data_IF_808258512281
#
_entry.id   IF_808258512281
#
_cell.length_a   1.000
_cell.length_b   1.000
_cell.length_c   1.000
_cell.angle_alpha   90.00
_cell.angle_beta   90.00
_cell.angle_gamma   90.00
#
_symmetry.space_group_name_H-M   'P 1'
#
loop_
_entity.id
_entity.type
_entity.pdbx_description
1 polymer ?
#
# COMPACT_ATOMS: atom_id res chain seq x y z
N UNK A 1 -4.47 39.98 -48.21
CA UNK A 1 -4.47 40.30 -47.10
C UNK A 1 -4.22 39.42 -45.61
N UNK A 2 -5.67 38.53 -45.92
CA UNK A 2 -6.08 38.06 -45.35
C UNK A 2 -5.01 36.33 -44.49
N UNK A 3 -4.79 35.89 -45.93
CA UNK A 3 -4.06 34.75 -45.90
C UNK A 3 -2.31 35.44 -44.98
N UNK A 4 -1.77 36.24 -45.25
CA UNK A 4 -0.77 36.72 -44.43
C UNK A 4 -0.83 36.94 -42.97
N UNK A 5 -2.07 37.40 -42.39
CA UNK A 5 -2.60 37.84 -41.10
C UNK A 5 -2.42 36.23 -40.29
N UNK A 6 -2.90 35.30 -41.20
CA UNK A 6 -3.44 33.70 -40.79
C UNK A 6 -1.73 33.33 -40.68
N UNK A 7 -1.07 33.29 -41.54
CA UNK A 7 0.56 32.84 -41.93
C UNK A 7 1.02 33.39 -40.58
N UNK A 8 0.89 34.97 -40.20
CA UNK A 8 2.01 35.44 -39.58
C UNK A 8 1.44 34.84 -37.92
N UNK A 9 0.42 35.18 -37.25
CA UNK A 9 -0.36 34.29 -36.33
C UNK A 9 0.27 32.91 -35.87
N UNK A 10 0.10 31.59 -36.82
CA UNK A 10 0.17 30.77 -36.88
C UNK A 10 1.58 30.72 -36.54
N UNK A 11 3.04 31.30 -36.92
CA UNK A 11 4.35 31.44 -37.07
C UNK A 11 4.32 31.61 -35.45
N UNK A 12 3.96 33.09 -34.67
CA UNK A 12 3.89 33.58 -33.85
C UNK A 12 3.80 32.56 -32.61
N UNK A 13 2.63 31.95 -32.85
CA UNK A 13 2.29 30.70 -32.06
C UNK A 13 2.94 30.02 -32.17
N UNK A 14 3.30 29.51 -33.00
CA UNK A 14 4.51 27.89 -32.95
C UNK A 14 5.87 28.26 -32.15
N UNK A 15 6.22 29.93 -32.47
CA UNK A 15 7.55 30.19 -32.13
C UNK A 15 7.41 30.62 -31.09
N UNK A 16 6.08 31.13 -30.22
CA UNK A 16 6.37 31.12 -28.35
C UNK A 16 6.01 29.67 -28.18
N UNK A 17 5.07 28.89 -28.62
CA UNK A 17 5.14 27.55 -27.89
C UNK A 17 6.59 26.68 -27.80
N UNK A 18 7.70 26.72 -29.04
CA UNK A 18 9.12 27.04 -29.00
C UNK A 18 9.89 27.16 -28.19
N UNK A 19 9.72 28.78 -27.84
CA UNK A 19 10.48 29.71 -27.87
C UNK A 19 10.20 29.45 -25.78
N UNK A 20 8.86 29.08 -25.53
CA UNK A 20 8.38 28.63 -23.98
C UNK A 20 9.12 27.66 -23.62
N UNK A 21 9.83 26.61 -24.36
CA UNK A 21 10.14 25.32 -23.83
C UNK A 21 9.45 24.08 -24.53
N UNK A 22 8.64 24.19 -25.25
CA UNK A 22 8.16 23.31 -25.38
C UNK A 22 7.22 22.33 -24.91
N UNK A 23 6.30 21.45 -25.15
CA UNK A 23 6.10 20.51 -23.89
C UNK A 23 6.84 20.01 -23.19
N UNK A 24 6.70 19.96 -21.63
CA UNK A 24 7.78 19.50 -20.78
C UNK A 24 7.08 18.34 -20.16
N UNK A 25 7.98 17.09 -20.20
CA UNK A 25 7.29 16.21 -19.19
C UNK A 25 7.00 16.16 -18.20
N UNK A 26 6.49 16.01 -17.11
CA UNK A 26 6.51 16.05 -15.77
C UNK A 26 6.37 14.78 -15.40
N UNK A 27 7.33 14.41 -14.29
CA UNK A 27 6.72 12.81 -13.76
C UNK A 27 6.55 13.13 -12.16
N UNK A 28 6.15 12.61 -11.52
CA UNK A 28 5.82 12.21 -9.42
C UNK A 28 5.65 11.02 -9.58
N UNK A 29 5.82 10.68 -8.02
CA UNK A 29 5.49 9.74 -7.32
C UNK A 29 3.96 9.97 -6.05
N UNK A 30 2.86 9.25 -6.15
CA UNK A 30 1.27 9.41 -5.18
C UNK A 30 1.49 8.04 -4.55
N UNK A 31 0.93 8.01 -3.48
CA UNK A 31 0.49 7.45 -2.97
C UNK A 31 -1.19 7.66 -1.99
N UNK A 32 -1.51 6.43 -2.28
CA UNK A 32 -2.82 5.80 -1.64
C UNK A 32 -2.94 5.26 -0.09
N UNK A 33 -3.38 6.09 0.82
CA UNK A 33 -3.33 5.33 2.11
C UNK A 33 -4.49 3.95 2.23
N UNK A 34 -5.38 3.64 1.38
CA UNK A 34 -6.03 2.56 1.43
C UNK A 34 -4.92 1.14 0.65
N UNK A 35 -4.82 0.21 0.90
CA UNK A 35 -4.03 -1.25 0.43
C UNK A 35 -2.63 -0.31 0.25
N UNK A 36 -2.02 1.20 1.04
CA UNK A 36 -0.80 1.47 0.68
C UNK A 36 0.11 1.53 -0.86
N UNK A 37 -0.74 1.95 -1.79
CA UNK A 37 0.19 2.08 -3.08
C UNK A 37 0.29 2.68 -3.29
N UNK A 38 1.40 2.55 -4.31
CA UNK A 38 2.18 3.67 -4.20
C UNK A 38 2.23 3.89 -6.22
N UNK A 39 1.93 4.52 -7.36
CA UNK A 39 1.97 5.10 -8.36
C UNK A 39 2.64 5.73 -8.62
N UNK A 40 3.60 5.99 -9.85
CA UNK A 40 4.41 6.51 -10.39
C UNK A 40 3.48 7.39 -11.72
N UNK A 41 3.24 8.76 -12.23
CA UNK A 41 2.62 8.93 -12.76
C UNK A 41 3.56 9.94 -14.14
N UNK A 42 3.73 10.16 -15.28
CA UNK A 42 3.74 11.11 -15.97
C UNK A 42 2.98 11.71 -16.92
N UNK A 43 2.90 13.24 -16.88
CA UNK A 43 1.93 13.86 -17.69
C UNK A 43 2.78 14.88 -18.69
N UNK A 44 2.36 15.19 -19.88
CA UNK A 44 3.06 16.17 -20.20
C UNK A 44 2.45 17.54 -20.34
N UNK A 45 2.89 18.74 -19.63
CA UNK A 45 2.97 19.98 -19.08
C UNK A 45 2.73 20.86 -20.50
N UNK A 46 2.07 22.28 -20.40
CA UNK A 46 2.44 23.45 -20.87
C UNK A 46 2.98 24.25 -20.09
N UNK A 47 4.32 24.81 -20.41
CA UNK A 47 5.34 25.36 -19.35
C UNK A 47 4.29 26.48 -19.39
N UNK A 48 4.16 27.69 -20.20
CA UNK A 48 3.50 28.83 -20.22
C UNK A 48 2.02 28.67 -19.35
N UNK A 49 1.17 28.09 -19.72
CA UNK A 49 -0.71 28.03 -19.02
C UNK A 49 -0.24 27.36 -17.94
N UNK A 50 0.22 26.29 -17.55
CA UNK A 50 0.45 25.42 -16.62
C UNK A 50 -0.47 24.12 -17.19
N UNK A 51 -0.93 24.06 -18.07
CA UNK A 51 -2.21 23.06 -18.23
C UNK A 51 -1.24 21.66 -18.76
N UNK A 52 -2.14 20.47 -18.31
CA UNK A 52 -1.71 19.25 -18.98
C UNK A 52 -2.12 19.01 -19.94
N UNK A 53 -1.37 18.96 -20.99
CA UNK A 53 -1.53 18.37 -22.48
C UNK A 53 -1.76 17.16 -22.64
N UNK A 54 -2.68 16.86 -22.45
CA UNK A 54 -3.01 14.74 -23.40
C UNK A 54 -2.98 14.20 -22.05
N UNK A 55 -3.03 13.05 -22.32
CA UNK A 55 -3.45 11.85 -21.15
C UNK A 55 -2.20 11.40 -20.31
N UNK A 56 -2.42 11.25 -18.46
CA UNK A 56 -1.51 11.05 -17.84
C UNK A 56 -1.34 9.64 -17.56
N UNK A 57 0.01 8.85 -17.88
CA UNK A 57 0.16 7.51 -17.82
C UNK A 57 0.67 7.37 -16.21
N UNK A 58 0.33 5.99 -16.00
CA UNK A 58 0.46 5.78 -14.71
C UNK A 58 0.96 4.33 -14.79
N UNK A 59 2.14 4.20 -13.54
CA UNK A 59 2.63 2.64 -13.50
C UNK A 59 2.99 2.57 -11.47
N UNK A 60 1.51 1.13 -11.24
CA UNK A 60 1.82 1.39 -10.24
C UNK A 60 3.12 0.12 -9.79
N UNK A 61 3.30 0.66 -8.42
CA UNK A 61 4.83 0.07 -7.78
C UNK A 61 3.98 -0.02 -6.35
N UNK A 62 3.53 -1.18 -6.01
CA UNK A 62 2.89 -1.62 -4.89
C UNK A 62 4.07 -2.38 -4.04
N UNK A 63 4.49 -2.14 -3.43
CA UNK A 63 5.63 -2.81 -2.07
C UNK A 63 5.72 -4.40 -1.53
N UNK A 64 6.26 -5.38 -1.89
CA UNK A 64 6.13 -6.50 -1.53
C UNK A 64 5.10 -6.57 0.44
N UNK A 65 5.56 -5.76 1.14
CA UNK A 65 5.11 -5.36 2.43
C UNK A 65 4.18 -4.89 1.73
N UNK A 66 3.19 -4.20 1.61
CA UNK A 66 2.09 -3.81 0.87
C UNK A 66 0.78 -4.87 0.45
N UNK A 67 1.75 -5.29 0.00
CA UNK A 67 0.94 -7.35 -0.56
C UNK A 67 0.86 -7.92 0.57
N UNK A 68 1.65 -7.56 1.44
CA UNK A 68 1.52 -8.76 2.55
C UNK A 68 0.76 -8.32 3.59
N UNK A 69 0.83 -7.15 4.03
CA UNK A 69 -0.61 -6.37 4.53
C UNK A 69 -2.21 -6.33 4.13
N UNK A 70 -2.40 -6.63 3.02
CA UNK A 70 -3.70 -5.86 2.05
C UNK A 70 -3.66 -8.01 2.12
N UNK A 71 -3.01 -8.75 1.48
CA UNK A 71 -3.40 -10.34 2.25
C UNK A 71 -3.62 -10.43 3.12
N UNK A 72 -3.08 -10.30 4.36
CA UNK A 72 -3.28 -10.32 6.17
C UNK A 72 -4.60 -10.23 6.30
N UNK A 73 -5.22 -8.92 5.98
CA UNK A 73 -6.24 -8.07 6.14
C UNK A 73 -6.25 -7.51 7.06
N UNK A 74 -4.86 -7.05 7.05
CA UNK A 74 -4.44 -5.90 8.08
C UNK A 74 -4.80 -4.30 7.93
N UNK A 75 -4.66 -4.07 6.14
CA UNK A 75 -4.90 -3.04 6.12
C UNK A 75 -6.10 -2.76 4.99
N UNK A 76 -6.70 -2.21 4.31
CA UNK A 76 -8.17 -2.39 3.67
C UNK A 76 -7.74 -2.33 2.36
N UNK A 77 -8.09 -3.16 1.48
CA UNK A 77 -7.75 -2.98 0.19
C UNK A 77 -8.34 -1.92 -0.49
N UNK A 78 -7.33 -1.03 -1.35
CA UNK A 78 -7.58 -0.18 -2.50
C UNK A 78 -9.25 -0.58 -3.38
N UNK A 79 -10.00 0.22 -3.96
CA UNK A 79 -10.75 -0.27 -4.84
C UNK A 79 -9.63 0.12 -6.26
N UNK A 80 -10.36 -0.74 -7.27
CA UNK A 80 -9.93 -0.98 -8.36
C UNK A 80 -9.34 0.76 -9.01
N UNK A 81 -10.74 0.83 -9.03
CA UNK A 81 -10.62 2.49 -9.26
C UNK A 81 -10.86 3.90 -8.72
N UNK A 82 -9.28 4.38 -8.06
CA UNK A 82 -9.26 5.19 -7.05
C UNK A 82 -9.54 6.42 -8.18
N UNK A 83 -10.56 7.51 -7.08
CA UNK A 83 -10.76 9.08 -7.66
C UNK A 83 -9.55 9.76 -7.55
N UNK A 84 -8.89 10.59 -8.29
CA UNK A 84 -7.59 11.37 -8.60
C UNK A 84 -7.68 12.07 -7.22
N UNK A 85 -8.27 12.70 -6.65
CA UNK A 85 -8.40 13.17 -5.35
C UNK A 85 -7.89 12.48 -4.06
N UNK A 86 -8.00 11.05 -4.38
CA UNK A 86 -7.48 10.66 -3.45
C UNK A 86 -6.30 10.09 -3.25
N UNK A 87 -5.30 10.63 -4.01
CA UNK A 87 -3.87 10.51 -4.31
C UNK A 87 -2.88 11.80 -3.94
N UNK A 88 -2.50 11.31 -2.47
CA UNK A 88 -1.45 11.90 -2.19
C UNK A 88 0.01 12.26 -2.85
N UNK A 89 0.17 13.36 -3.31
CA UNK A 89 1.64 13.81 -4.15
C UNK A 89 2.91 13.58 -3.24
N UNK A 90 3.62 12.77 -3.52
CA UNK A 90 5.20 12.31 -2.90
C UNK A 90 6.05 13.52 -3.07
N UNK A 91 6.51 12.76 -4.46
CA UNK A 91 7.08 13.62 -5.33
C UNK A 91 6.57 14.49 -6.91
N UNK A 92 7.42 15.15 -6.93
CA UNK A 92 7.30 16.23 -8.51
C UNK A 92 8.60 16.48 -8.75
N UNK A 93 8.59 16.06 -10.16
CA UNK A 93 9.84 16.18 -10.90
C UNK A 93 11.93 16.19 -10.55
N UNK A 94 11.22 14.95 -9.24
CA UNK A 94 12.29 14.89 -8.20
C UNK A 94 12.79 15.75 -7.13
N UNK A 95 11.52 16.85 -7.22
CA UNK A 95 11.93 17.49 -5.75
C UNK A 95 10.94 16.76 -4.49
N UNK A 96 10.95 16.80 -3.66
CA UNK A 96 10.20 16.06 -2.63
C UNK A 96 9.59 17.35 -2.31
N UNK A 97 7.62 17.03 -2.10
CA UNK A 97 6.42 17.65 -2.36
C UNK A 97 5.72 17.37 -1.04
N UNK A 98 6.06 15.89 -0.48
CA UNK A 98 4.80 15.60 0.33
C UNK A 98 5.23 14.96 1.58
N UNK A 99 4.66 14.65 2.67
CA UNK A 99 4.56 14.28 4.05
C UNK A 99 4.00 12.29 4.19
N UNK A 100 3.87 11.93 2.73
CA UNK A 100 3.67 10.28 2.69
C UNK A 100 4.52 9.98 2.50
N UNK A 101 5.90 10.77 2.14
CA UNK A 101 7.50 10.09 1.74
C UNK A 101 7.76 9.17 3.11
N UNK A 102 7.49 10.07 4.66
CA UNK A 102 7.79 9.23 6.03
C UNK A 102 7.30 8.21 5.98
N UNK A 103 5.87 7.39 5.30
CA UNK A 103 5.92 6.64 5.25
C UNK A 103 6.27 5.75 4.19
N UNK A 104 6.06 6.02 2.83
CA UNK A 104 6.69 5.28 1.88
C UNK A 104 7.77 4.72 1.81
N UNK A 105 8.52 5.50 2.84
CA UNK A 105 10.34 4.55 2.51
C UNK A 105 10.32 3.45 3.35
N UNK A 106 9.29 3.52 4.52
CA UNK A 106 9.30 2.02 4.99
C UNK A 106 8.74 1.51 4.83
N UNK A 107 7.56 1.43 3.45
CA UNK A 107 7.28 0.58 3.10
C UNK A 107 7.99 0.03 1.86
N UNK A 108 8.69 0.44 1.27
CA UNK A 108 9.92 0.56 0.70
C UNK A 108 11.62 -0.15 1.15
N UNK A 109 11.32 -0.25 2.31
CA UNK A 109 12.24 -1.09 2.95
C UNK A 109 13.95 0.42 2.62
N UNK A 110 13.80 1.42 2.91
CA UNK A 110 14.90 2.29 2.48
C UNK A 110 15.37 2.96 3.79
N UNK A 111 14.78 3.04 4.82
CA UNK A 111 15.12 3.99 5.89
C UNK A 111 14.40 2.77 7.38
N UNK A 112 13.91 1.81 7.20
CA UNK A 112 13.65 0.99 8.33
C UNK A 112 15.03 0.55 9.17
N UNK A 113 14.98 0.16 10.66
CA UNK A 113 15.96 -0.39 11.13
C UNK A 113 15.95 -1.91 11.12
N UNK A 114 14.65 -2.61 10.64
CA UNK A 114 14.28 -3.93 10.67
C UNK A 114 13.48 -4.02 9.15
N UNK A 115 13.76 -4.88 8.57
CA UNK A 115 13.05 -5.52 7.97
C UNK A 115 11.67 -5.95 8.19
N UNK A 116 10.85 -4.59 7.83
CA UNK A 116 9.77 -4.96 8.34
C UNK A 116 8.36 -6.13 7.48
N UNK A 117 9.10 -6.19 6.48
CA UNK A 117 8.36 -7.73 5.84
C UNK A 117 8.92 -8.85 6.51
N UNK A 118 9.80 -9.05 6.90
CA UNK A 118 10.12 -10.18 7.76
C UNK A 118 9.66 -10.13 9.16
N UNK A 119 9.32 -9.13 9.62
CA UNK A 119 9.50 -8.54 11.23
C UNK A 119 7.62 -8.66 11.02
N UNK A 120 6.86 -8.74 10.06
CA UNK A 120 5.30 -8.42 10.21
C UNK A 120 5.13 -10.19 10.31
N UNK A 121 5.82 -10.56 9.15
CA UNK A 121 5.18 -12.26 9.09
C UNK A 121 5.75 -12.94 10.42
N UNK A 122 6.80 -12.50 11.20
CA UNK A 122 7.16 -12.98 12.54
C UNK A 122 6.56 -12.33 14.00
N UNK A 123 5.63 -11.28 13.57
CA UNK A 123 4.79 -10.66 14.98
C UNK A 123 3.28 -10.02 14.05
N UNK A 124 2.66 -11.41 13.55
CA UNK A 124 0.87 -11.36 13.10
C UNK A 124 0.43 -10.53 13.94
N UNK A 125 0.03 -10.62 14.90
CA UNK A 125 -0.76 -9.86 16.17
C UNK A 125 -0.12 -8.42 16.38
N UNK A 126 1.14 -8.26 16.33
CA UNK A 126 1.58 -7.11 16.45
C UNK A 126 1.77 -6.07 15.23
N UNK A 127 1.64 -6.61 13.95
CA UNK A 127 1.76 -6.15 12.50
C UNK A 127 0.44 -6.00 12.33
N UNK A 128 -0.73 -6.61 12.92
CA UNK A 128 -2.30 -6.18 12.22
C UNK A 128 -2.39 -5.45 13.23
N UNK A 129 -2.00 -4.87 14.71
CA UNK A 129 -2.76 -3.81 15.49
C UNK A 129 -1.51 -2.47 14.67
N UNK A 130 -0.20 -2.65 14.43
CA UNK A 130 0.75 -1.39 13.32
C UNK A 130 -0.29 -1.15 12.46
N UNK A 131 -0.11 -1.77 11.57
CA UNK A 131 -0.09 -1.49 10.39
C UNK A 131 -1.74 -0.95 10.30
N UNK A 132 -2.84 -1.41 10.85
CA UNK A 132 -4.30 -0.63 11.01
C UNK A 132 -3.96 0.11 11.33
N UNK A 133 -3.33 0.82 12.51
CA UNK A 133 -3.31 2.03 13.13
C UNK A 133 -2.51 2.99 12.10
N UNK A 134 -1.66 2.23 11.47
CA UNK A 134 -0.82 3.62 10.30
C UNK A 134 -1.60 3.62 9.07
N UNK A 135 -2.45 3.02 8.84
CA UNK A 135 -3.86 3.11 7.47
C UNK A 135 -4.59 4.28 8.13
N UNK A 136 -5.28 4.12 9.46
CA UNK A 136 -5.89 5.05 9.82
C UNK A 136 -5.32 6.51 10.00
N UNK A 137 -4.42 6.43 10.37
CA UNK A 137 -3.13 7.88 10.54
C UNK A 137 -3.20 8.34 9.05
N UNK A 138 -2.92 7.39 8.25
CA UNK A 138 -2.65 7.95 6.59
C UNK A 138 -3.73 8.46 6.29
N UNK A 139 -5.31 7.69 6.47
CA UNK A 139 -6.34 8.27 6.13
C UNK A 139 -6.82 9.93 6.54
N UNK A 140 -6.07 9.82 7.35
CA UNK A 140 -6.19 11.28 8.17
C UNK A 140 -4.89 12.55 7.69
N UNK A 141 -4.17 12.02 6.56
CA UNK A 141 -3.02 12.72 6.56
C UNK A 141 -2.12 13.10 7.45
N UNK A 142 -2.18 12.44 8.66
CA UNK A 142 -1.19 12.07 9.71
C UNK A 142 -0.06 11.14 9.79
N UNK A 143 0.56 11.54 8.35
CA UNK A 143 1.80 10.63 8.17
C UNK A 143 2.93 10.69 8.80
N UNK A 144 3.03 12.04 9.25
CA UNK A 144 4.10 11.80 10.71
C UNK A 144 4.13 11.45 11.84
N UNK A 145 3.25 10.55 12.47
CA UNK A 145 2.79 9.57 13.01
C UNK A 145 3.36 8.19 12.89
N UNK A 146 3.56 7.65 11.50
CA UNK A 146 3.71 6.49 10.99
C UNK A 146 5.37 5.85 11.66
N UNK A 147 6.18 6.53 11.86
CA UNK A 147 7.66 6.52 12.32
C UNK A 147 7.41 6.13 13.09
N UNK A 148 7.04 6.82 14.33
CA UNK A 148 7.00 6.90 15.79
C UNK A 148 6.00 4.97 16.17
N UNK A 149 4.91 5.54 15.45
CA UNK A 149 4.46 3.94 15.52
C UNK A 149 5.23 2.69 15.41
N UNK A 150 5.95 2.73 14.25
CA UNK A 150 6.56 1.37 13.76
C UNK A 150 7.30 1.03 14.53
N UNK A 151 8.64 2.37 15.28
CA UNK A 151 9.26 1.92 15.93
C UNK A 151 8.91 1.90 17.33
N UNK A 152 8.25 2.13 18.00
CA UNK A 152 7.30 1.47 19.45
C UNK A 152 6.86 -0.13 19.05
N UNK A 153 6.51 -0.67 17.94
CA UNK A 153 6.11 -1.87 17.56
C UNK A 153 6.98 -2.50 17.39
N UNK A 154 8.18 -1.98 16.87
CA UNK A 154 9.68 -3.23 16.79
C UNK A 154 10.13 -3.29 17.85
N UNK A 155 10.55 -1.91 18.92
CA UNK A 155 10.58 -2.28 20.36
C UNK A 155 9.98 -3.01 21.60
N UNK A 156 8.57 -3.05 21.18
CA UNK A 156 7.74 -4.05 21.92
C UNK A 156 8.10 -5.39 21.55
N UNK A 157 8.33 -5.71 20.52
CA UNK A 157 8.61 -7.32 19.77
C UNK A 157 10.19 -7.79 20.81
N UNK A 158 10.93 -6.61 20.13
CA UNK A 158 12.58 -6.84 21.07
C UNK A 158 12.56 -6.80 22.54
N UNK A 159 11.37 -6.38 23.25
CA UNK A 159 11.35 -6.59 25.21
C UNK A 159 11.73 -7.65 25.34
N UNK A 160 12.35 -8.33 26.28
CA UNK A 160 12.73 -9.85 26.89
C UNK A 160 11.42 -9.62 27.64
N UNK A 161 10.67 -11.08 28.24
CA UNK A 161 9.98 -10.87 28.54
C UNK A 161 10.15 -10.52 29.75
N UNK A 162 9.86 -9.39 30.60
CA UNK A 162 10.06 -8.88 32.36
C UNK A 162 9.78 -10.46 32.68
N UNK A 163 8.35 -11.22 32.38
CA UNK A 163 8.92 -12.42 33.23
C UNK A 163 8.86 -13.56 32.13
N UNK A 164 9.64 -14.42 32.13
CA UNK A 164 9.88 -15.39 31.23
C UNK A 164 8.85 -16.34 31.44
N UNK A 165 7.81 -16.51 31.93
CA UNK A 165 6.73 -16.61 32.07
C UNK A 165 5.35 -16.04 30.94
N UNK A 166 5.65 -14.82 30.37
CA UNK A 166 4.26 -13.85 29.70
C UNK A 166 4.51 -14.44 28.30
N UNK A 167 2.90 -15.21 28.20
CA UNK A 167 2.91 -15.93 27.19
C UNK A 167 3.12 -14.80 25.59
N UNK A 168 2.97 -15.48 24.27
CA UNK A 168 2.64 -14.31 23.46
C UNK A 168 1.41 -13.38 23.26
N UNK A 169 0.49 -13.74 24.11
CA UNK A 169 -1.14 -13.42 23.95
C UNK A 169 -0.75 -12.17 25.21
N UNK A 170 0.07 -12.41 25.64
CA UNK A 170 0.22 -11.39 27.37
C UNK A 170 1.17 -10.06 26.80
N UNK A 171 1.95 -10.38 25.79
CA UNK A 171 2.48 -9.14 25.12
C UNK A 171 1.60 -8.87 23.70
N UNK A 172 1.05 -8.89 23.55
CA UNK A 172 -0.50 -8.33 22.36
C UNK A 172 -0.93 -7.68 23.22
N UNK A 173 -1.19 -7.90 24.70
CA UNK A 173 -1.69 -7.11 25.17
C UNK A 173 -1.63 -5.83 25.78
N UNK A 174 -0.15 -5.81 26.58
CA UNK A 174 0.72 -4.97 26.75
C UNK A 174 1.19 -4.15 25.78
N UNK A 175 0.96 -4.46 24.65
CA UNK A 175 1.86 -3.70 23.40
C UNK A 175 -0.07 -2.88 23.08
N UNK A 176 -1.04 -3.67 22.69
CA UNK A 176 -2.30 -3.01 22.73
C UNK A 176 -2.57 -1.78 23.79
N UNK A 177 -2.29 -2.37 25.20
CA UNK A 177 -2.37 -1.13 26.24
C UNK A 177 -1.63 -0.04 25.75
N UNK A 178 -0.16 0.04 25.82
CA UNK A 178 0.87 1.12 25.54
C UNK A 178 0.17 1.86 24.09
N UNK A 179 -0.25 1.17 23.17
CA UNK A 179 -0.49 1.53 22.03
C UNK A 179 -1.28 2.23 21.62
N UNK A 180 -2.48 1.86 22.55
CA UNK A 180 -4.34 2.75 22.74
C UNK A 180 -3.65 3.49 23.23
N UNK A 181 -2.84 4.22 24.60
CA UNK A 181 -2.96 5.14 25.61
C UNK A 181 -2.07 6.18 24.77
N UNK A 182 -1.01 5.80 24.18
CA UNK A 182 -0.35 6.58 22.75
C UNK A 182 -0.62 6.96 21.90
N UNK A 183 -1.87 6.60 20.92
CA UNK A 183 -2.46 7.01 19.74
C UNK A 183 -3.85 8.02 20.59
N UNK A 184 -4.12 7.84 21.68
CA UNK A 184 -5.30 8.83 22.48
C UNK A 184 -4.88 9.79 22.71
N UNK A 185 -3.11 10.44 22.96
CA UNK A 185 -2.77 11.34 23.85
C UNK A 185 -2.76 12.16 22.51
N UNK A 186 -1.68 11.44 21.23
CA UNK A 186 -1.51 11.93 19.79
C UNK A 186 -2.95 12.64 19.23
N UNK A 187 -3.83 11.71 18.76
CA UNK A 187 -5.22 12.12 18.65
C UNK A 187 -5.66 13.31 19.07
N UNK A 188 -5.70 13.39 20.52
CA UNK A 188 -6.01 14.55 21.49
C UNK A 188 -5.49 15.64 21.35
N UNK A 189 -4.40 16.04 20.74
CA UNK A 189 -3.01 16.86 20.91
C UNK A 189 -3.35 17.29 19.11
N UNK A 190 -3.22 16.52 18.19
CA UNK A 190 -4.00 16.93 16.88
C UNK A 190 -5.73 17.83 16.79
N UNK A 191 -6.32 17.04 17.86
CA UNK A 191 -7.74 18.00 18.01
C UNK A 191 -7.29 18.76 17.88
N UNK A 192 -6.79 19.07 18.96
CA UNK A 192 -6.60 20.66 20.00
C UNK A 192 -5.79 21.30 19.24
N UNK A 193 -4.70 20.71 17.85
CA UNK A 193 -4.00 21.99 17.16
C UNK A 193 -4.93 22.11 16.17
N UNK A 194 -5.31 21.19 15.57
CA UNK A 194 -7.13 21.39 14.61
C UNK A 194 -8.04 22.23 14.75
N UNK A 195 -8.19 22.22 15.69
CA UNK A 195 -9.35 23.82 16.54
C UNK A 195 -8.59 25.00 16.24
N UNK A 196 -7.57 24.97 17.10
CA UNK A 196 -6.48 26.28 16.89
C UNK A 196 -6.60 26.67 15.82
N UNK A 197 -6.45 26.07 14.85
CA UNK A 197 -5.86 25.95 13.21
C UNK A 197 -7.35 26.61 12.65
N UNK A 198 -8.53 26.24 12.88
CA UNK A 198 -9.82 26.03 12.24
C UNK A 198 -9.82 25.04 11.53
N UNK A 199 -9.18 23.77 11.77
CA UNK A 199 -9.66 22.86 10.75
C UNK A 199 -10.20 21.96 11.17
N UNK A 200 -11.83 22.39 11.19
CA UNK A 200 -13.09 21.70 11.57
C UNK A 200 -13.21 20.19 11.33
N UNK A 201 -12.76 19.84 10.00
CA UNK A 201 -13.07 18.63 9.73
C UNK A 201 -11.79 17.44 10.21
N UNK A 202 -10.58 18.13 10.23
CA UNK A 202 -9.63 16.91 10.70
C UNK A 202 -10.26 17.14 12.38
N UNK A 203 -10.37 17.76 13.34
CA UNK A 203 -10.33 17.87 14.56
C UNK A 203 -11.96 16.83 14.61
N UNK A 204 -12.66 16.81 13.86
CA UNK A 204 -13.56 15.82 13.84
C UNK A 204 -13.55 14.97 13.81
N UNK A 205 -12.92 13.89 12.40
CA UNK A 205 -11.92 13.06 12.27
C UNK A 205 -10.79 12.65 13.57
N UNK A 206 -10.22 13.64 14.14
CA UNK A 206 -9.58 13.16 14.91
C UNK A 206 -10.81 12.49 16.52
N UNK A 207 -11.48 13.12 16.72
CA UNK A 207 -12.18 12.83 17.74
C UNK A 207 -13.52 12.05 17.97
N UNK A 208 -13.67 11.64 16.68
CA UNK A 208 -14.21 9.60 16.26
C UNK A 208 -13.11 8.77 16.52
N UNK A 209 -11.65 9.01 16.29
CA UNK A 209 -10.68 8.35 16.54
C UNK A 209 -10.18 7.64 18.42
N UNK A 210 -10.55 9.64 18.77
CA UNK A 210 -10.45 9.62 20.17
C UNK A 210 -11.78 8.12 20.29
N UNK A 211 -12.60 8.66 20.66
CA UNK A 211 -14.19 7.88 20.94
C UNK A 211 -14.15 5.96 20.28
N UNK A 212 -13.36 6.03 19.63
CA UNK A 212 -13.21 4.63 18.67
C UNK A 212 -11.69 3.79 20.05
N UNK A 213 -11.14 4.65 20.02
CA UNK A 213 -10.15 4.08 21.03
C UNK A 213 -10.07 4.07 22.28
N UNK A 214 -10.85 5.13 23.09
CA UNK A 214 -11.15 5.16 24.42
C UNK A 214 -12.15 4.15 24.58
N UNK A 215 -13.68 3.26 23.82
CA UNK A 215 -14.38 2.58 23.90
C UNK A 215 -13.71 1.20 24.01
N UNK A 216 -13.14 0.90 22.78
CA UNK A 216 -12.52 -0.62 22.29
C UNK A 216 -11.10 -0.36 22.00
N UNK A 217 -10.11 0.65 22.31
CA UNK A 217 -8.60 0.58 22.50
C UNK A 217 -8.16 -0.08 20.71
N UNK A 218 -6.98 -0.53 20.75
CA UNK A 218 -6.32 -0.83 19.63
C UNK A 218 -7.11 -2.22 19.54
N UNK A 219 -7.81 -2.42 18.15
CA UNK A 219 -8.45 -3.90 18.05
C UNK A 219 -6.76 -5.21 17.84
N UNK A 220 -6.99 -6.07 18.41
CA UNK A 220 -6.08 -7.01 18.01
C UNK A 220 -6.59 -8.22 16.82
N UNK A 221 -6.45 -8.42 15.58
CA UNK A 221 -7.00 -9.10 14.83
C UNK A 221 -6.83 -10.50 15.38
N UNK A 222 -8.29 -11.35 15.33
CA UNK A 222 -8.27 -12.46 15.68
C UNK A 222 -7.12 -13.28 14.34
N UNK A 223 -6.42 -14.37 15.09
CA UNK A 223 -5.72 -14.73 14.30
C UNK A 223 -6.66 -15.81 13.16
N UNK A 224 -6.70 -15.46 12.01
CA UNK A 224 -7.28 -16.17 11.39
C UNK A 224 -6.82 -17.32 10.71
N UNK A 225 -7.23 -18.57 11.71
CA UNK A 225 -6.74 -19.91 11.27
C UNK A 225 -6.15 -20.41 9.79
N UNK A 226 -5.22 -21.13 9.94
CA UNK A 226 -4.45 -21.02 8.97
C UNK A 226 -5.45 -21.40 7.48
N UNK A 227 -5.36 -21.18 6.14
CA UNK A 227 -6.28 -21.68 5.18
C UNK A 227 -6.20 -23.21 5.26
N UNK A 228 -6.91 -23.58 5.34
CA UNK A 228 -7.18 -25.17 5.14
C UNK A 228 -6.11 -25.82 4.00
N UNK A 229 -4.82 -26.16 3.99
CA UNK A 229 -4.76 -26.49 2.75
C UNK A 229 -5.56 -27.99 2.03
N UNK A 230 -6.30 -27.04 1.22
CA UNK A 230 -7.17 -27.93 0.24
C UNK A 230 -6.20 -29.43 -0.60
N UNK A 231 -6.27 -30.63 0.68
CA UNK A 231 -5.83 -31.61 0.35
C UNK A 231 -5.70 -32.17 -1.54
N UNK A 232 -4.32 -32.62 -1.86
CA UNK A 232 -4.67 -32.89 -3.42
C UNK A 232 -5.86 -34.04 -3.44
N UNK A 233 -6.82 -33.72 -4.31
CA UNK A 233 -7.44 -35.18 -4.82
C UNK A 233 -7.09 -35.06 -6.29
N UNK A 234 -5.63 -35.79 -6.43
CA UNK A 234 -5.35 -36.49 -7.91
C UNK A 234 -7.05 -36.92 -8.73
N UNK A 235 -6.87 -36.52 -9.61
CA UNK A 235 -8.33 -37.59 -10.50
C UNK A 235 -8.28 -38.68 -10.80
N UNK A 236 -8.66 -39.12 -9.98
CA UNK A 236 -8.61 -40.98 -10.18
C UNK A 236 -9.82 -41.54 -11.27
N UNK A 237 -8.85 -41.98 -12.07
CA UNK A 237 -9.59 -42.71 -13.41
C UNK A 237 -11.03 -42.92 -13.67
N UNK A 238 -11.89 -42.51 -14.28
CA UNK A 238 -13.00 -43.69 -14.34
C UNK A 238 -13.19 -44.24 -15.49
N UNK A 239 -13.00 -45.44 -15.66
CA UNK A 239 -13.06 -46.40 -17.21
C UNK A 239 -14.26 -47.09 -16.97
N UNK A 240 -14.55 -46.61 -18.33
CA UNK A 240 -16.35 -47.76 -18.91
C UNK A 240 -15.77 -48.55 -19.59
N UNK A 241 -16.39 -50.03 -19.49
CA UNK A 241 -16.45 -51.25 -20.23
C UNK A 241 -17.50 -51.79 -21.16
N UNK A 242 -17.05 -51.85 -22.12
CA UNK A 242 -17.89 -52.54 -23.47
C UNK A 242 -17.23 -53.24 -24.51
N UNK A 243 -16.92 -54.32 -24.46
CA UNK A 243 -16.51 -55.46 -25.49
C UNK A 243 -16.40 -55.42 -26.84
N UNK A 244 -15.18 -56.24 -26.81
CA UNK A 244 -14.97 -57.57 -27.47
C UNK A 244 -15.14 -57.84 -29.26
N UNK A 245 -14.27 -57.56 -29.73
CA UNK A 245 -14.01 -59.17 -30.67
C UNK A 245 -12.47 -58.83 -31.71
N UNK A 246 -12.10 -59.88 -30.80
CA UNK A 246 -11.45 -61.25 -31.62
C UNK A 246 -10.61 -61.13 -33.13
N UNK A 247 -9.11 -61.59 -33.04
CA UNK A 247 -8.77 -62.49 -33.77
C UNK A 247 -6.87 -62.98 -34.03
N UNK A 248 -6.56 -63.36 -33.17
CA UNK A 248 -5.05 -64.35 -33.62
C UNK A 248 -3.65 -63.31 -33.62
N UNK A 249 -2.67 -63.83 -32.75
CA UNK A 249 -1.67 -65.22 -32.86
C UNK A 249 -0.22 -64.53 -33.62
N UNK A 250 0.43 -65.31 -33.60
CA UNK A 250 1.77 -64.81 -33.31
C UNK A 250 2.86 -64.97 -34.21
N UNK A 251 3.92 -64.08 -33.84
CA UNK A 251 5.67 -63.97 -34.50
C UNK A 251 6.82 -63.83 -33.71
N UNK A 252 7.51 -64.83 -34.08
CA UNK A 252 8.83 -64.62 -32.94
C UNK A 252 9.63 -63.87 -33.47
N UNK A 253 10.60 -63.25 -32.24
CA UNK A 253 12.13 -63.17 -32.06
C UNK A 253 13.17 -62.54 -33.43
N UNK A 254 13.96 -61.91 -32.61
CA UNK A 254 15.44 -61.33 -32.91
C UNK A 254 15.47 -59.94 -33.05
N UNK A 255 16.15 -59.37 -31.95
CA UNK A 255 17.59 -59.30 -31.82
C UNK A 255 18.53 -58.91 -32.63
N UNK A 256 19.92 -57.75 -32.35
CA UNK A 256 20.77 -57.17 -32.56
C UNK A 256 21.12 -55.43 -32.71
N UNK A 257 21.67 -55.48 -31.51
CA UNK A 257 23.31 -54.38 -31.94
C UNK A 257 23.29 -53.50 -33.42
N UNK A 258 23.16 -52.10 -32.52
CA UNK A 258 24.79 -51.70 -32.42
C UNK A 258 24.39 -50.16 -31.64
#
# INVERSE_FOLDING_TARGET
MFPLIVFSVVIAFVLFVVCSGGFMMVSGTQFHPAGFRIRRFIALRLPVIGTQAGRTSYTDETPKLSQLLVQQGWISKAPLQTPEDEWDLIELDREWQGMPSNLTDYLRDKNSRVDLYAWSEANPLLAGMLWSEVEQAAKLKLYWMAPELIDKMVDFSRQKPIDPSLNKDDRALFAQINLTAYLLSNYQKTEDGAKAAGETLLAADCRKQIERLSSVGVVIPKKTEDPVKSGDSKPQANQTPAAETSKTSPGDVQESNN
#
